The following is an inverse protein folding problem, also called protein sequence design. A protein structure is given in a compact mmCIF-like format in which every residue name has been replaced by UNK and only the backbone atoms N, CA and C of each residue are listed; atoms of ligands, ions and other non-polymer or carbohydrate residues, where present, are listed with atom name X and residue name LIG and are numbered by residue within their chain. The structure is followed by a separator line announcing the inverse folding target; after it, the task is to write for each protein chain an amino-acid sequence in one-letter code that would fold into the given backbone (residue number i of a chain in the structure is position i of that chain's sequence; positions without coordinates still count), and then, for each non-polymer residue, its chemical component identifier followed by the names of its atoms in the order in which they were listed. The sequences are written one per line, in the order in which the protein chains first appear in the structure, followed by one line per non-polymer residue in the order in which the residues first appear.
data_IF_180984045091
#
_entry.id   IF_180984045091
#
_cell.length_a   1.000
_cell.length_b   1.000
_cell.length_c   1.000
_cell.angle_alpha   90.00
_cell.angle_beta   90.00
_cell.angle_gamma   90.00
#
_symmetry.space_group_name_H-M   'P 1'
#
loop_
_entity.id
_entity.type
_entity.pdbx_description
1 polymer ?
#
# COMPACT_ATOMS: atom_id res chain seq x y z
N UNK A 1 8.53 72.00 -25.95
CA UNK A 1 7.79 71.74 -24.79
C UNK A 1 8.16 69.90 -25.02
N UNK A 2 8.95 69.77 -24.14
CA UNK A 2 9.12 68.32 -23.23
C UNK A 2 9.29 67.27 -24.02
N UNK A 3 10.35 66.73 -24.18
CA UNK A 3 11.58 66.09 -23.53
C UNK A 3 10.95 64.34 -24.37
N UNK A 4 12.65 63.82 -24.41
CA UNK A 4 12.86 62.53 -24.82
C UNK A 4 12.37 61.45 -23.52
N UNK A 5 11.73 60.76 -23.17
CA UNK A 5 12.01 59.78 -21.89
C UNK A 5 12.10 58.34 -22.29
N UNK A 6 13.58 57.56 -22.10
CA UNK A 6 14.01 56.75 -21.53
C UNK A 6 13.47 55.52 -22.30
N UNK A 7 15.03 54.64 -22.54
CA UNK A 7 15.31 53.25 -23.12
C UNK A 7 15.32 52.71 -21.34
N UNK A 8 14.57 51.55 -21.50
CA UNK A 8 14.38 50.75 -20.31
C UNK A 8 15.05 48.89 -21.17
N UNK A 9 15.91 48.89 -20.78
CA UNK A 9 17.12 47.84 -20.88
C UNK A 9 16.71 46.94 -19.51
N UNK A 10 15.79 45.79 -19.47
CA UNK A 10 15.27 45.29 -18.54
C UNK A 10 14.48 43.67 -18.65
N UNK A 11 14.50 42.92 -19.85
CA UNK A 11 13.70 41.99 -20.33
C UNK A 11 14.55 40.54 -19.86
N UNK A 12 15.81 40.45 -20.02
CA UNK A 12 16.36 39.62 -20.96
C UNK A 12 17.41 38.60 -19.18
N UNK A 13 17.73 39.96 -17.79
CA UNK A 13 17.57 38.77 -17.05
C UNK A 13 17.21 38.39 -15.84
N UNK A 14 15.46 38.44 -16.32
CA UNK A 14 15.07 38.14 -15.33
C UNK A 14 14.46 36.64 -15.30
N UNK A 15 14.53 36.48 -16.90
CA UNK A 15 13.94 35.03 -17.68
C UNK A 15 15.23 34.24 -17.03
N UNK A 16 16.48 34.41 -17.20
CA UNK A 16 17.96 33.64 -17.14
C UNK A 16 18.09 33.40 -15.32
N UNK A 17 17.79 34.05 -14.44
CA UNK A 17 17.49 33.94 -12.96
C UNK A 17 16.64 33.32 -12.62
N UNK A 18 14.99 32.93 -13.18
CA UNK A 18 13.67 32.16 -13.05
C UNK A 18 14.22 30.52 -13.54
N UNK A 19 15.19 30.10 -14.52
CA UNK A 19 15.45 29.37 -15.07
C UNK A 19 16.49 28.49 -14.22
N UNK A 20 17.65 29.11 -13.42
CA UNK A 20 18.38 28.86 -12.69
C UNK A 20 17.86 27.91 -10.84
N UNK A 21 16.82 29.13 -10.86
CA UNK A 21 16.17 28.68 -9.51
C UNK A 21 15.50 27.10 -9.66
N UNK A 22 14.71 26.98 -10.34
CA UNK A 22 13.85 26.31 -11.07
C UNK A 22 14.35 24.84 -11.09
N UNK A 23 15.50 25.20 -11.29
CA UNK A 23 16.78 24.11 -11.70
C UNK A 23 17.30 23.94 -10.81
N UNK A 24 18.17 24.57 -9.37
CA UNK A 24 18.57 23.98 -8.22
C UNK A 24 17.06 23.62 -7.02
N UNK A 25 16.09 23.95 -7.10
CA UNK A 25 15.43 23.42 -6.40
C UNK A 25 14.43 22.16 -7.01
N UNK A 26 14.64 21.48 -8.03
CA UNK A 26 14.69 20.40 -8.67
C UNK A 26 15.99 19.24 -8.20
N UNK A 27 16.78 19.91 -8.38
CA UNK A 27 18.08 19.35 -8.00
C UNK A 27 17.85 18.80 -6.18
N UNK A 28 17.61 20.00 -5.79
CA UNK A 28 17.58 19.55 -3.93
C UNK A 28 16.37 18.42 -3.74
N UNK A 29 15.64 18.45 -4.36
CA UNK A 29 14.30 17.64 -4.06
C UNK A 29 15.18 16.64 -4.16
N UNK A 30 15.84 16.41 -5.77
CA UNK A 30 15.90 14.48 -6.41
C UNK A 30 17.16 14.01 -5.06
N UNK A 31 18.12 14.74 -4.93
CA UNK A 31 18.73 14.86 -3.84
C UNK A 31 18.35 14.02 -2.43
N UNK A 32 17.54 15.17 -2.10
CA UNK A 32 16.51 14.17 -0.48
C UNK A 32 15.91 13.37 -1.18
N UNK A 33 15.60 12.95 -1.92
CA UNK A 33 14.76 11.88 -1.74
C UNK A 33 15.75 10.58 -2.02
N UNK A 34 16.60 10.81 -2.96
CA UNK A 34 17.74 9.18 -2.80
C UNK A 34 18.66 8.68 -1.92
N UNK A 35 18.46 10.23 -0.78
CA UNK A 35 19.38 10.13 0.36
C UNK A 35 18.46 8.91 2.00
N UNK A 36 17.04 9.39 1.32
CA UNK A 36 16.07 8.50 2.40
C UNK A 36 15.87 7.39 2.10
N UNK A 37 15.64 7.53 0.34
CA UNK A 37 15.28 5.64 0.16
C UNK A 37 15.72 4.38 0.60
N UNK A 38 17.03 4.68 1.20
CA UNK A 38 18.11 3.20 1.75
C UNK A 38 18.08 3.01 2.77
N UNK A 39 17.06 4.11 3.99
CA UNK A 39 16.94 3.95 5.22
C UNK A 39 15.51 3.21 5.35
N UNK A 40 14.78 3.01 4.60
CA UNK A 40 13.60 2.32 4.67
C UNK A 40 14.00 0.74 4.68
N UNK A 41 14.42 0.27 4.02
CA UNK A 41 15.18 -1.49 3.65
C UNK A 41 15.43 -2.07 5.09
N UNK A 42 15.92 -1.04 6.33
CA UNK A 42 16.91 -1.20 7.30
C UNK A 42 15.35 -1.56 8.23
N UNK A 43 14.21 -1.25 7.93
CA UNK A 43 12.68 -1.04 9.22
C UNK A 43 11.64 -1.83 8.43
N UNK A 44 12.20 -2.57 7.26
CA UNK A 44 11.80 -3.79 6.98
C UNK A 44 12.01 -5.12 7.77
N UNK A 45 11.86 -6.08 8.81
CA UNK A 45 12.62 -6.83 9.03
C UNK A 45 11.82 -7.88 8.27
N UNK A 46 12.94 -8.68 7.58
CA UNK A 46 12.48 -9.98 6.72
C UNK A 46 11.68 -10.84 7.42
N UNK A 47 10.62 -10.48 7.38
CA UNK A 47 9.65 -11.63 7.85
C UNK A 47 9.85 -13.40 7.09
N UNK A 48 10.95 -13.30 7.88
CA UNK A 48 11.07 -14.74 7.81
C UNK A 48 9.61 -15.92 7.52
N UNK A 49 9.28 -16.02 6.69
CA UNK A 49 8.14 -17.22 6.63
C UNK A 49 8.30 -18.27 7.10
N UNK A 50 8.09 -18.23 8.47
CA UNK A 50 7.61 -19.37 9.51
C UNK A 50 7.45 -20.83 8.57
N UNK A 51 7.71 -22.20 7.99
CA UNK A 51 7.36 -23.07 7.68
C UNK A 51 5.87 -23.25 8.48
N UNK A 52 5.34 -23.22 7.69
CA UNK A 52 3.67 -23.47 8.37
C UNK A 52 2.82 -21.82 8.46
N UNK A 53 3.67 -21.06 8.78
CA UNK A 53 2.28 -20.32 8.10
C UNK A 53 1.21 -19.86 7.35
N UNK A 54 -0.04 -19.61 7.20
CA UNK A 54 -0.89 -20.09 6.40
C UNK A 54 -2.11 -18.95 6.39
N UNK A 55 -2.03 -17.89 5.49
CA UNK A 55 -2.34 -16.73 5.20
C UNK A 55 -3.41 -17.08 4.34
N UNK A 56 -4.67 -16.86 4.28
CA UNK A 56 -5.69 -16.91 3.40
C UNK A 56 -6.29 -15.55 3.16
N UNK A 57 -6.21 -14.65 1.92
CA UNK A 57 -6.80 -13.50 1.90
C UNK A 57 -6.98 -12.79 2.50
N UNK A 58 -5.48 -12.23 3.44
CA UNK A 58 -4.75 -11.88 4.42
C UNK A 58 -4.92 -11.79 6.04
N UNK A 59 -5.79 -12.98 6.04
CA UNK A 59 -6.04 -13.42 7.37
C UNK A 59 -5.32 -14.80 7.39
N UNK A 60 -4.20 -14.43 8.67
CA UNK A 60 -3.91 -15.84 9.71
C UNK A 60 -4.64 -16.74 9.78
N UNK A 61 -4.55 -17.90 9.43
CA UNK A 61 -5.51 -18.90 10.14
C UNK A 61 -4.06 -20.31 10.49
N UNK A 62 -2.89 -19.84 10.55
CA UNK A 62 -1.97 -20.51 11.17
C UNK A 62 -2.97 -21.58 12.59
N UNK A 63 -2.46 -22.97 12.39
CA UNK A 63 -3.08 -23.40 13.55
C UNK A 63 -4.14 -24.07 13.73
N UNK A 64 -5.23 -23.63 12.36
CA UNK A 64 -6.50 -24.31 11.89
C UNK A 64 -6.21 -25.47 10.92
N UNK A 65 -6.21 -26.15 11.11
CA UNK A 65 -5.84 -27.59 10.16
C UNK A 65 -7.45 -27.60 9.42
N UNK A 66 -8.72 -27.12 9.89
CA UNK A 66 -9.77 -27.37 8.91
C UNK A 66 -9.33 -25.98 8.11
N UNK A 67 -8.73 -25.62 7.74
CA UNK A 67 -8.63 -24.75 6.92
C UNK A 67 -7.94 -25.32 5.29
N UNK A 68 -6.87 -26.89 5.56
CA UNK A 68 -6.24 -27.75 4.73
C UNK A 68 -7.55 -28.23 4.22
N UNK A 69 -8.39 -28.66 4.84
CA UNK A 69 -9.32 -29.59 4.40
C UNK A 69 -10.01 -29.04 2.69
N UNK A 70 -10.46 -29.61 1.91
CA UNK A 70 -10.71 -29.37 0.36
C UNK A 70 -11.56 -28.93 0.54
N UNK A 71 -13.02 -29.41 1.49
CA UNK A 71 -14.37 -28.70 1.63
C UNK A 71 -14.91 -27.69 1.43
N UNK A 72 -13.56 -27.46 2.24
CA UNK A 72 -13.55 -25.82 3.46
C UNK A 72 -12.46 -24.64 1.80
N UNK A 73 -11.76 -25.41 1.80
CA UNK A 73 -10.75 -24.54 0.50
C UNK A 73 -11.76 -24.59 -0.74
N UNK A 74 -12.86 -25.03 -0.76
CA UNK A 74 -14.04 -24.82 -1.64
C UNK A 74 -14.85 -23.95 -1.40
N UNK A 75 -15.39 -24.10 0.17
CA UNK A 75 -16.06 -23.16 0.60
C UNK A 75 -15.37 -22.01 0.52
N UNK A 76 -13.88 -21.24 0.14
CA UNK A 76 -13.63 -20.18 0.58
C UNK A 76 -13.80 -19.55 -0.64
N UNK A 77 -13.32 -20.69 -2.24
CA UNK A 77 -13.32 -19.94 -3.23
C UNK A 77 -14.48 -19.35 -3.80
N UNK A 78 -15.53 -20.33 -3.58
CA UNK A 78 -16.84 -20.19 -3.76
C UNK A 78 -16.96 -18.14 -3.07
N UNK A 79 -16.76 -18.52 -1.77
CA UNK A 79 -17.05 -17.04 -0.63
C UNK A 79 -16.21 -16.06 -1.56
N UNK A 80 -15.13 -16.47 -2.22
CA UNK A 80 -14.40 -15.04 -3.02
C UNK A 80 -14.82 -14.49 -4.15
N UNK A 81 -15.42 -16.09 -4.88
CA UNK A 81 -16.40 -15.20 -6.17
C UNK A 81 -17.70 -14.61 -5.78
N UNK A 82 -18.43 -15.14 -4.92
CA UNK A 82 -19.83 -14.53 -4.17
C UNK A 82 -19.64 -12.78 -3.66
N UNK A 83 -18.66 -12.46 -2.89
CA UNK A 83 -18.16 -11.41 -2.47
C UNK A 83 -17.21 -10.66 -3.17
N UNK A 84 -16.70 -11.14 -4.26
CA UNK A 84 -15.98 -10.17 -5.24
C UNK A 84 -16.55 -8.86 -5.40
N UNK A 85 -15.14 -7.83 -5.23
CA UNK A 85 -15.70 -6.57 -5.21
C UNK A 85 -16.79 -5.97 -3.67
N UNK A 86 -16.98 -6.79 -2.85
CA UNK A 86 -17.63 -6.29 -1.67
C UNK A 86 -16.65 -6.00 -0.51
N UNK A 87 -16.94 -4.89 0.01
CA UNK A 87 -16.32 -4.59 1.07
C UNK A 87 -17.39 -4.44 2.45
N UNK A 88 -16.62 -4.69 4.08
CA UNK A 88 -17.57 -4.46 4.75
C UNK A 88 -17.39 -2.58 5.12
N UNK A 89 -18.26 -1.92 6.11
CA UNK A 89 -18.12 -0.56 6.23
C UNK A 89 -16.79 -0.10 7.00
N UNK A 90 -16.11 -1.12 7.33
CA UNK A 90 -14.82 -0.67 7.36
C UNK A 90 -13.86 -0.60 6.56
N UNK A 91 -13.94 -0.74 5.37
CA UNK A 91 -13.46 -0.83 4.04
C UNK A 91 -12.58 -1.76 3.82
N UNK A 92 -12.57 -2.86 4.33
CA UNK A 92 -11.91 -4.28 4.42
C UNK A 92 -12.18 -5.16 3.77
N UNK A 93 -12.02 -5.84 3.15
CA UNK A 93 -12.48 -6.92 1.93
C UNK A 93 -13.53 -8.16 2.61
N UNK A 94 -14.99 -7.99 2.07
CA UNK A 94 -15.94 -8.54 2.75
C UNK A 94 -15.42 -10.03 3.06
N UNK A 95 -14.42 -11.33 2.15
CA UNK A 95 -14.05 -12.25 2.31
C UNK A 95 -13.19 -12.74 3.59
N UNK A 96 -12.32 -11.14 3.67
CA UNK A 96 -11.33 -11.56 4.90
C UNK A 96 -12.85 -11.65 6.50
N UNK A 97 -13.81 -11.30 6.27
CA UNK A 97 -14.65 -11.14 7.35
C UNK A 97 -15.60 -13.11 7.61
N UNK A 98 -15.28 -13.32 6.50
CA UNK A 98 -15.75 -14.31 5.85
C UNK A 98 -14.93 -15.49 6.88
N UNK A 99 -13.52 -15.44 6.68
CA UNK A 99 -12.56 -16.11 7.16
C UNK A 99 -12.46 -16.25 8.83
N UNK A 100 -12.54 -14.98 9.21
CA UNK A 100 -12.40 -14.76 10.64
C UNK A 100 -13.47 -15.43 11.08
N UNK A 101 -14.60 -15.12 11.07
CA UNK A 101 -15.99 -16.04 11.27
C UNK A 101 -15.65 -17.41 11.55
N UNK A 102 -15.35 -18.11 10.63
CA UNK A 102 -14.38 -19.40 10.35
C UNK A 102 -13.76 -19.63 11.15
N UNK A 103 -12.50 -19.08 11.63
CA UNK A 103 -11.57 -19.37 12.66
C UNK A 103 -12.67 -19.38 14.25
N UNK A 104 -13.46 -18.35 14.43
CA UNK A 104 -14.04 -18.42 15.64
C UNK A 104 -14.95 -19.80 15.66
N UNK A 105 -15.61 -20.30 14.56
CA UNK A 105 -15.98 -21.89 14.29
C UNK A 105 -15.59 -22.68 14.52
N UNK A 106 -13.93 -22.97 13.78
CA UNK A 106 -12.96 -24.16 14.17
C UNK A 106 -12.54 -24.13 15.52
N UNK A 107 -12.81 -22.80 16.43
CA UNK A 107 -12.83 -23.38 17.91
C UNK A 107 -13.80 -23.58 18.56
N UNK A 108 -14.87 -23.30 18.69
CA UNK A 108 -15.90 -23.57 19.53
C UNK A 108 -17.39 -24.66 18.65
N UNK A 109 -16.57 -25.52 17.63
CA UNK A 109 -17.58 -26.52 17.11
C UNK A 109 -16.12 -27.82 17.26
N UNK A 110 -16.96 -28.83 17.95
CA UNK A 110 -16.27 -29.57 17.96
C UNK A 110 -15.95 -30.76 17.10
N UNK A 111 -14.57 -31.53 16.43
CA UNK A 111 -14.64 -32.02 15.04
C UNK A 111 -15.74 -33.34 15.07
N UNK A 112 -16.31 -33.62 16.49
CA UNK A 112 -17.15 -34.83 16.26
C UNK A 112 -18.46 -34.33 15.90
N UNK A 113 -18.91 -33.98 15.13
CA UNK A 113 -20.37 -33.65 14.98
C UNK A 113 -21.22 -34.67 15.17
#
# INVERSE_FOLDING_TARGET
MSSPLLLLPGSVHGAVSSAITQVAVTAVAIASGACLSTKVDFLWPKLEEQPGSLVLDGVDVTGYTIFNDEKVQKAIAFARQAHHGQTRMTGDPYLSHCIHTGKILAVLVPSNG
#
